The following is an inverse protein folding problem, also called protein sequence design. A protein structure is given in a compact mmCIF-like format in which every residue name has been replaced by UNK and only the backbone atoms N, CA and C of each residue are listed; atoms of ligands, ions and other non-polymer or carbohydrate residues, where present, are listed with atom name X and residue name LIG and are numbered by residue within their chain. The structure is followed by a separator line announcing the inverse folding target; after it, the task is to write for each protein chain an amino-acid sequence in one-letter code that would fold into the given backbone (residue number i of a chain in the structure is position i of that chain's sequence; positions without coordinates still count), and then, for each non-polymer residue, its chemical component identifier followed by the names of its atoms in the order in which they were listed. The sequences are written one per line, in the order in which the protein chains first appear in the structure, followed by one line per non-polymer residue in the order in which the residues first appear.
data_IF_013732140429
#
_entry.id   IF_013732140429
#
_cell.length_a   1.000
_cell.length_b   1.000
_cell.length_c   1.000
_cell.angle_alpha   90.00
_cell.angle_beta   90.00
_cell.angle_gamma   90.00
#
_symmetry.space_group_name_H-M   'P 1'
#
loop_
_entity.id
_entity.type
_entity.pdbx_description
1 polymer ?
#
# COMPACT_ATOMS: atom_id res chain seq x y z
N UNK A 1 -17.40 29.88 31.50
CA UNK A 1 -17.24 29.68 30.80
C UNK A 1 -16.55 28.98 29.85
N UNK A 2 -16.31 28.62 30.03
CA UNK A 2 -15.34 28.32 29.66
C UNK A 2 -14.65 27.41 28.86
N UNK A 3 -14.54 27.21 28.92
CA UNK A 3 -14.21 26.75 28.49
C UNK A 3 -13.56 26.04 27.52
N UNK A 4 -13.44 26.54 27.75
CA UNK A 4 -13.27 25.44 27.25
C UNK A 4 -12.57 25.14 26.48
N UNK A 5 -12.96 25.31 26.58
CA UNK A 5 -12.09 24.45 25.53
C UNK A 5 -11.01 24.14 25.29
N UNK A 6 -10.99 24.59 25.21
CA UNK A 6 -10.08 23.50 24.94
C UNK A 6 -10.09 23.07 24.66
N UNK A 7 -10.00 23.47 24.50
CA UNK A 7 -9.61 21.45 24.34
C UNK A 7 -9.21 21.60 23.62
N UNK A 8 -9.31 21.48 23.19
CA UNK A 8 -9.15 21.03 22.62
C UNK A 8 -8.45 20.61 22.64
N UNK A 9 -8.53 21.21 22.68
CA UNK A 9 -7.81 20.70 21.63
C UNK A 9 -6.80 20.12 21.35
N UNK A 10 -6.85 19.95 21.87
CA UNK A 10 -5.77 19.14 21.56
C UNK A 10 -5.77 18.50 21.20
N UNK A 11 -6.02 18.65 21.56
CA UNK A 11 -5.66 17.53 21.12
C UNK A 11 -5.40 17.27 19.92
N UNK A 12 -5.19 17.55 19.99
CA UNK A 12 -4.91 17.10 19.04
C UNK A 12 -3.87 17.13 18.53
N UNK A 13 -3.91 16.70 19.02
CA UNK A 13 -2.70 16.49 18.72
C UNK A 13 -2.35 15.82 18.34
N UNK A 14 -2.15 16.15 18.65
CA UNK A 14 -1.71 15.54 18.17
C UNK A 14 -1.73 15.10 17.61
N UNK A 15 -1.73 15.02 17.76
CA UNK A 15 -1.60 14.29 17.86
C UNK A 15 -1.10 14.05 17.07
N UNK A 16 -0.68 13.93 16.98
CA UNK A 16 0.24 13.95 15.63
C UNK A 16 0.55 13.04 15.87
N UNK A 17 0.51 12.44 15.54
CA UNK A 17 0.89 12.12 14.73
C UNK A 17 2.02 11.56 14.38
N UNK A 18 1.57 11.05 14.46
CA UNK A 18 2.68 10.01 13.77
C UNK A 18 3.18 10.31 12.51
N UNK A 19 3.96 11.21 12.15
CA UNK A 19 4.33 11.96 10.75
C UNK A 19 5.57 10.91 10.57
N UNK A 20 6.00 10.49 11.46
CA UNK A 20 7.52 9.88 11.02
C UNK A 20 7.36 8.26 9.79
N UNK A 21 6.36 7.80 10.39
CA UNK A 21 5.87 6.59 9.40
C UNK A 21 5.09 7.16 8.08
N UNK A 22 5.47 7.56 7.34
CA UNK A 22 5.03 7.63 5.72
C UNK A 22 4.96 6.31 5.08
N UNK A 23 3.51 6.26 4.75
CA UNK A 23 3.64 5.14 3.33
C UNK A 23 2.83 6.05 2.35
N UNK A 24 3.85 5.27 1.31
CA UNK A 24 3.94 6.09 0.33
C UNK A 24 4.16 4.67 -0.91
N UNK A 25 3.40 4.83 -2.25
CA UNK A 25 3.66 3.95 -3.25
C UNK A 25 4.99 3.04 -3.66
N UNK A 26 5.34 1.93 -3.70
CA UNK A 26 6.47 1.78 -4.16
C UNK A 26 6.02 2.21 -5.45
N UNK A 27 8.01 2.25 -6.32
CA UNK A 27 8.35 2.71 -7.20
C UNK A 27 7.81 2.21 -8.41
N UNK A 28 7.70 0.69 -8.42
CA UNK A 28 7.36 0.33 -9.77
C UNK A 28 6.53 -0.98 -9.58
N UNK A 29 5.74 -1.52 -10.23
CA UNK A 29 5.25 -2.96 -9.97
C UNK A 29 6.22 -4.26 -11.01
N UNK A 30 6.74 -4.68 -10.86
CA UNK A 30 7.65 -5.72 -12.22
C UNK A 30 6.64 -6.87 -12.65
N UNK A 31 6.12 -7.44 -11.67
CA UNK A 31 5.00 -8.65 -12.02
C UNK A 31 3.56 -8.61 -10.60
N UNK A 32 2.70 -9.42 -11.24
CA UNK A 32 1.44 -9.34 -10.57
C UNK A 32 0.79 -10.58 -11.01
N UNK A 33 0.43 -11.26 -9.73
CA UNK A 33 -0.50 -12.43 -10.03
C UNK A 33 -1.81 -12.57 -9.24
N UNK A 34 -2.56 -12.78 -9.68
CA UNK A 34 -4.24 -13.05 -8.53
C UNK A 34 -5.11 -13.90 -9.59
N UNK A 35 -5.40 -14.74 -8.68
CA UNK A 35 -5.88 -16.28 -8.23
C UNK A 35 -7.19 -16.11 -7.41
N UNK A 36 -7.98 -16.66 -7.77
CA UNK A 36 -9.17 -17.17 -7.13
C UNK A 36 -9.13 -18.51 -6.85
N UNK A 37 -9.71 -18.99 -5.39
CA UNK A 37 -10.02 -19.88 -4.93
C UNK A 37 -11.18 -19.91 -3.26
N UNK A 38 -12.26 -20.37 -3.82
CA UNK A 38 -13.38 -20.34 -2.61
C UNK A 38 -13.64 -19.48 -2.10
N UNK A 39 -14.34 -18.42 -3.00
CA UNK A 39 -14.26 -16.69 -3.13
C UNK A 39 -13.02 -16.39 -2.49
N UNK A 40 -12.16 -16.61 -2.44
CA UNK A 40 -10.99 -15.72 -1.87
C UNK A 40 -9.84 -15.55 -3.25
N UNK A 41 -9.62 -14.21 -3.29
CA UNK A 41 -8.48 -13.65 -3.93
C UNK A 41 -7.47 -13.93 -3.67
N UNK A 42 -6.29 -14.40 -4.29
CA UNK A 42 -4.90 -14.24 -3.37
C UNK A 42 -3.90 -13.19 -4.31
N UNK A 43 -4.04 -12.10 -3.66
CA UNK A 43 -2.77 -11.29 -4.61
C UNK A 43 -1.25 -11.38 -4.63
N UNK A 44 -0.34 -11.09 -5.76
CA UNK A 44 1.01 -11.18 -4.92
C UNK A 44 1.35 -10.23 -5.70
N UNK A 45 2.09 -9.34 -5.98
CA UNK A 45 2.77 -8.56 -6.50
C UNK A 45 4.47 -8.09 -5.89
N UNK A 46 4.95 -8.21 -7.28
CA UNK A 46 6.68 -8.32 -7.21
C UNK A 46 6.87 -6.76 -7.29
N UNK A 47 7.64 -5.85 -6.91
CA UNK A 47 8.12 -4.53 -7.45
C UNK A 47 9.38 -4.21 -7.06
N UNK A 48 9.68 -2.80 -7.03
CA UNK A 48 11.23 -2.41 -6.27
C UNK A 48 10.65 -0.98 -5.73
N UNK A 49 11.05 -0.27 -4.40
CA UNK A 49 11.10 0.75 -4.53
C UNK A 49 12.70 1.48 -4.24
N UNK A 50 12.80 2.96 -4.16
CA UNK A 50 14.03 3.79 -4.91
C UNK A 50 15.33 3.56 -4.12
N UNK A 51 15.00 2.91 -2.77
CA UNK A 51 16.27 2.77 -1.66
C UNK A 51 16.10 1.90 -0.84
N UNK A 52 17.50 1.45 -0.31
CA UNK A 52 17.17 0.89 1.27
C UNK A 52 16.16 1.45 2.33
N UNK A 53 16.02 1.10 3.21
CA UNK A 53 15.85 1.36 4.24
C UNK A 53 13.72 1.49 4.53
N UNK A 54 13.50 0.77 3.26
CA UNK A 54 11.45 0.92 2.94
C UNK A 54 11.50 -0.65 3.95
N UNK A 55 10.32 -0.23 4.56
CA UNK A 55 9.69 -1.49 5.31
C UNK A 55 8.47 -1.65 4.94
N UNK A 56 7.47 -2.65 5.55
CA UNK A 56 6.42 -3.39 5.12
C UNK A 56 5.50 -3.04 4.02
N UNK A 57 6.10 -4.09 2.98
CA UNK A 57 5.63 -3.49 1.45
C UNK A 57 3.90 -4.64 1.66
N UNK A 58 3.02 -3.81 0.90
CA UNK A 58 1.83 -4.45 1.02
C UNK A 58 0.74 -3.82 0.25
N UNK A 59 -0.20 -4.72 0.11
CA UNK A 59 -1.14 -4.91 -0.92
C UNK A 59 -2.58 -3.75 -0.36
N UNK A 60 -3.14 -2.07 -0.61
CA UNK A 60 -3.70 -1.95 -0.10
C UNK A 60 -5.18 -2.09 -0.91
N UNK A 61 -5.89 -2.50 -0.67
CA UNK A 61 -7.16 -2.83 -1.40
C UNK A 61 -8.25 -1.17 -1.35
N UNK A 62 -7.88 -0.47 -2.35
CA UNK A 62 -9.08 0.62 -2.37
C UNK A 62 -10.07 0.75 -2.42
N UNK A 63 -11.23 -0.12 -3.65
CA UNK A 63 -12.25 -0.27 -4.13
C UNK A 63 -12.28 -1.58 -4.50
N UNK A 64 -13.84 -1.90 -4.88
CA UNK A 64 -13.83 -2.85 -6.13
C UNK A 64 -15.43 -2.55 -6.37
N UNK A 65 -15.24 -2.82 -7.83
CA UNK A 65 -16.57 -2.87 -8.33
C UNK A 65 -17.10 -4.23 -9.00
N UNK A 66 -17.13 -5.07 -8.38
CA UNK A 66 -17.39 -6.52 -8.72
C UNK A 66 -16.85 -7.37 -9.55
N UNK A 67 -16.11 -6.19 -10.67
CA UNK A 67 -15.25 -6.39 -11.53
C UNK A 67 -14.03 -6.27 -11.73
N UNK A 68 -13.22 -5.28 -10.93
CA UNK A 68 -12.19 -5.14 -10.75
C UNK A 68 -11.96 -4.61 -9.54
N UNK A 69 -10.79 -5.11 -8.78
CA UNK A 69 -10.46 -4.27 -7.79
C UNK A 69 -8.88 -3.36 -7.97
N UNK A 70 -9.14 -2.34 -7.02
CA UNK A 70 -8.21 -1.55 -7.25
C UNK A 70 -6.91 -1.68 -5.80
N UNK A 71 -6.46 -1.94 -6.47
CA UNK A 71 -5.44 -1.53 -5.11
C UNK A 71 -3.69 -1.12 -4.92
N UNK A 72 -3.44 -0.55 -4.29
CA UNK A 72 -2.38 0.22 -4.41
C UNK A 72 -0.96 -0.42 -3.48
N UNK A 73 -0.25 -0.85 -4.29
CA UNK A 73 1.52 -1.36 -3.77
C UNK A 73 1.67 -0.47 -2.75
N UNK A 74 2.05 -0.84 -1.71
CA UNK A 74 2.23 0.69 -0.50
C UNK A 74 3.53 0.00 0.24
N UNK A 75 4.38 0.67 0.79
CA UNK A 75 5.35 0.36 1.58
C UNK A 75 6.52 1.54 2.65
N UNK A 76 6.10 1.44 3.55
CA UNK A 76 6.48 2.43 4.47
C UNK A 76 8.00 2.89 4.34
N UNK A 77 8.09 3.84 3.78
CA UNK A 77 9.06 4.95 3.74
C UNK A 77 10.16 4.97 4.68
N UNK A 78 11.89 5.48 4.60
CA UNK A 78 12.80 5.55 5.60
C UNK A 78 12.34 7.08 6.43
N UNK A 79 12.34 6.60 7.90
CA UNK A 79 12.38 8.34 8.08
C UNK A 79 13.42 9.48 7.45
N UNK A 80 12.83 10.57 8.15
CA UNK A 80 14.12 11.42 7.17
C UNK A 80 15.44 11.35 7.95
N UNK A 81 16.12 11.91 7.28
CA UNK A 81 17.42 11.77 8.06
C UNK A 81 18.28 10.89 8.44
N UNK A 82 17.89 9.55 7.77
CA UNK A 82 18.02 8.00 8.00
C UNK A 82 19.12 7.86 6.79
N UNK A 83 20.13 7.48 7.11
CA UNK A 83 21.23 7.04 5.77
C UNK A 83 21.00 5.60 4.96
N UNK A 84 20.48 5.70 3.97
CA UNK A 84 20.07 4.45 3.32
C UNK A 84 20.94 4.83 1.94
N UNK A 85 21.18 2.69 1.36
CA UNK A 85 21.98 3.09 0.39
C UNK A 85 20.43 3.26 -0.92
N UNK A 86 21.01 4.13 -1.58
CA UNK A 86 20.80 5.06 -3.15
C UNK A 86 20.95 3.70 -4.39
N UNK A 87 20.34 2.73 -3.92
CA UNK A 87 20.06 1.45 -5.10
C UNK A 87 18.70 1.00 -4.64
N UNK A 88 17.71 0.42 -6.18
CA UNK A 88 16.86 0.28 -6.35
C UNK A 88 16.74 -1.33 -5.77
N UNK A 89 15.54 -1.55 -4.75
CA UNK A 89 15.56 -2.47 -3.67
C UNK A 89 14.21 -3.54 -4.10
N UNK A 90 14.42 -4.75 -4.33
CA UNK A 90 13.03 -5.64 -4.98
C UNK A 90 12.12 -5.81 -3.85
N UNK A 91 11.39 -5.94 -3.45
CA UNK A 91 10.15 -5.86 -2.36
C UNK A 91 8.85 -6.64 -2.93
N UNK A 92 8.26 -7.60 -2.35
CA UNK A 92 7.48 -8.44 -2.29
C UNK A 92 6.12 -7.85 -1.63
N UNK A 93 4.74 -8.53 -1.77
CA UNK A 93 3.90 -8.30 -1.08
C UNK A 93 2.36 -8.46 -1.48
N UNK A 94 1.80 -9.68 -0.55
CA UNK A 94 0.84 -10.83 -0.56
C UNK A 94 -0.94 -9.66 -0.14
N UNK A 95 -2.16 -9.97 -0.61
CA UNK A 95 -3.47 -9.82 0.60
C UNK A 95 -4.37 -11.09 -0.21
N UNK A 96 -4.93 -11.73 0.45
CA UNK A 96 -6.15 -12.18 0.67
C UNK A 96 -7.32 -11.26 0.33
N UNK A 97 -8.43 -11.23 -0.71
CA UNK A 97 -9.41 -10.78 -0.29
C UNK A 97 -10.44 -11.34 -0.84
N UNK A 98 -11.78 -10.92 0.22
CA UNK A 98 -12.84 -11.96 -0.24
C UNK A 98 -13.58 -11.15 -1.16
N UNK A 99 -14.05 -12.01 -1.81
CA UNK A 99 -14.98 -11.92 -3.35
C UNK A 99 -14.22 -12.32 -4.05
N UNK A 100 -15.24 -11.65 -5.11
CA UNK A 100 -14.79 -12.27 -7.19
C UNK A 100 -14.51 -10.78 -7.71
N UNK A 101 -13.65 -10.95 -8.50
CA UNK A 101 -13.43 -10.32 -9.50
C UNK A 101 -12.62 -10.66 -10.41
N UNK A 102 -12.97 -10.01 -11.83
CA UNK A 102 -12.45 -10.33 -12.88
C UNK A 102 -11.01 -10.18 -12.97
N UNK A 103 -10.63 -8.82 -12.90
CA UNK A 103 -9.08 -8.44 -12.84
C UNK A 103 -8.68 -7.62 -11.97
N UNK A 104 -7.57 -7.26 -11.25
CA UNK A 104 -7.28 -6.90 -10.76
C UNK A 104 -5.86 -5.52 -11.45
N UNK A 105 -6.51 -4.10 -10.55
CA UNK A 105 -5.67 -3.10 -10.81
C UNK A 105 -4.77 -2.78 -10.24
N UNK A 106 -3.36 -2.45 -9.88
CA UNK A 106 -2.30 -2.87 -9.33
C UNK A 106 -1.53 -1.10 -9.28
N UNK A 107 -1.81 -0.04 -8.78
CA UNK A 107 -1.16 1.51 -8.63
C UNK A 107 0.52 1.48 -8.03
N UNK A 108 1.32 1.99 -8.39
CA UNK A 108 2.59 1.84 -8.57
C UNK A 108 2.97 3.59 -8.63
N UNK A 109 3.83 4.10 -8.01
CA UNK A 109 4.31 5.32 -8.20
C UNK A 109 4.35 5.47 -9.90
N UNK A 110 5.49 4.58 -10.70
CA UNK A 110 5.93 5.11 -11.67
C UNK A 110 4.73 3.98 -12.92
N UNK A 111 4.30 3.02 -12.80
CA UNK A 111 3.59 2.48 -13.32
C UNK A 111 1.98 1.51 -12.61
N UNK A 112 0.93 1.23 -13.50
CA UNK A 112 0.31 0.17 -13.09
C UNK A 112 0.10 -0.97 -13.73
N UNK A 113 -0.41 -1.98 -12.96
CA UNK A 113 -0.49 -3.07 -13.39
C UNK A 113 -1.70 -3.96 -13.35
N UNK A 114 -1.95 -4.11 -15.09
CA UNK A 114 -3.71 -4.89 -14.70
C UNK A 114 -3.71 -6.56 -14.77
N UNK A 115 -3.92 -7.52 -14.20
CA UNK A 115 -3.90 -8.46 -14.51
C UNK A 115 -5.38 -9.62 -13.81
N UNK A 116 -5.66 -10.57 -15.28
CA UNK A 116 -6.45 -10.97 -15.06
C UNK A 116 -6.81 -11.95 -14.05
N UNK A 117 -7.30 -11.77 -13.32
CA UNK A 117 -8.17 -13.29 -11.86
C UNK A 117 -8.05 -14.75 -12.79
N UNK A 118 -6.93 -15.45 -12.50
CA UNK A 118 -6.79 -16.86 -12.49
C UNK A 118 -7.82 -17.65 -11.51
N UNK A 119 -8.43 -18.74 -12.41
CA UNK A 119 -9.35 -19.35 -11.37
C UNK A 119 -8.65 -21.21 -11.31
#
# INVERSE_FOLDING_TARGET
MKSLPLLAATCALFCAHPAFASEKRVLRIDSLLASQKGGVITLQAKGAVQSGGWTRPRLHVMHGDGRTITVEFLATAPPPGMTVIDAVVPVTASVAVKGRAASVHVLAEENEVTSQVLH
#
